data_IF_271032499387
#
_entry.id   IF_271032499387
#
_cell.length_a   1.000
_cell.length_b   1.000
_cell.length_c   1.000
_cell.angle_alpha   90.00
_cell.angle_beta   90.00
_cell.angle_gamma   90.00
#
_symmetry.space_group_name_H-M   'P 1'
#
loop_
_entity.id
_entity.type
_entity.pdbx_description
1 polymer ?
#
# COMPACT_ATOMS: atom_id res chain seq x y z
N UNK A 1 -59.50 33.52 4.69
CA UNK A 1 -58.13 32.98 5.19
C UNK A 1 -58.12 32.80 6.64
N UNK A 2 -58.19 31.55 6.86
CA UNK A 2 -58.49 31.69 8.90
C UNK A 2 -56.76 31.40 8.78
N UNK A 3 -56.82 31.99 9.96
CA UNK A 3 -56.11 32.25 10.74
C UNK A 3 -55.54 31.44 11.94
N UNK A 4 -56.10 30.43 11.83
CA UNK A 4 -55.82 28.98 12.94
C UNK A 4 -54.92 27.83 11.83
N UNK A 5 -55.46 28.06 10.55
CA UNK A 5 -54.59 27.54 8.71
C UNK A 5 -52.87 27.95 9.22
N UNK A 6 -52.98 29.30 9.00
CA UNK A 6 -51.56 30.12 8.81
C UNK A 6 -51.08 29.85 10.37
N UNK A 7 -51.50 29.81 11.43
CA UNK A 7 -50.48 29.17 12.80
C UNK A 7 -50.19 27.96 12.70
N UNK A 8 -51.28 26.78 12.27
CA UNK A 8 -50.61 25.20 11.96
C UNK A 8 -49.42 25.02 10.84
N UNK A 9 -49.67 25.91 9.99
CA UNK A 9 -48.44 25.71 8.98
C UNK A 9 -47.05 26.76 9.30
N UNK A 10 -47.06 27.22 10.19
CA UNK A 10 -45.97 27.92 10.83
C UNK A 10 -45.20 27.15 11.93
N UNK A 11 -46.12 26.64 12.60
CA UNK A 11 -45.95 25.88 13.96
C UNK A 11 -45.32 24.29 12.98
N UNK A 12 -45.81 23.38 11.78
CA UNK A 12 -45.19 22.57 11.30
C UNK A 12 -43.62 23.01 10.72
N UNK A 13 -43.74 24.26 9.73
CA UNK A 13 -41.99 24.90 9.16
C UNK A 13 -41.43 25.28 10.84
N UNK A 14 -41.48 25.47 11.88
CA UNK A 14 -41.01 25.53 12.96
C UNK A 14 -40.49 24.36 13.30
N UNK A 15 -41.32 23.30 13.48
CA UNK A 15 -40.87 21.96 13.75
C UNK A 15 -39.78 21.14 12.37
N UNK A 16 -40.42 21.60 11.48
CA UNK A 16 -39.39 20.84 10.17
C UNK A 16 -37.70 21.54 10.10
N UNK A 17 -37.87 23.22 10.55
CA UNK A 17 -36.89 23.68 10.42
C UNK A 17 -35.98 22.55 12.23
N UNK A 18 -36.46 22.31 13.13
CA UNK A 18 -35.58 21.80 14.58
C UNK A 18 -35.41 20.85 13.93
N UNK A 19 -35.99 19.83 13.48
CA UNK A 19 -35.34 18.48 12.55
C UNK A 19 -34.12 18.60 11.71
N UNK A 20 -34.47 19.55 10.89
CA UNK A 20 -33.37 20.03 9.59
C UNK A 20 -31.92 20.49 10.97
N UNK A 21 -32.28 20.79 11.66
CA UNK A 21 -31.43 21.35 12.71
C UNK A 21 -31.12 20.19 13.22
N UNK A 22 -31.17 19.41 13.79
CA UNK A 22 -30.79 17.84 14.64
C UNK A 22 -30.02 17.32 13.63
N UNK A 23 -30.68 17.57 12.32
CA UNK A 23 -30.22 16.73 11.00
C UNK A 23 -28.72 16.99 10.98
N UNK A 24 -28.51 18.45 10.53
CA UNK A 24 -27.58 18.97 10.29
C UNK A 24 -26.14 18.53 10.90
N UNK A 25 -27.00 18.82 12.76
CA UNK A 25 -25.70 18.58 13.91
C UNK A 25 -24.94 17.02 13.61
N UNK A 26 -26.13 16.28 13.45
CA UNK A 26 -25.67 14.49 13.07
C UNK A 26 -24.20 14.91 12.07
N UNK A 27 -25.32 15.63 10.86
CA UNK A 27 -23.82 15.49 9.68
C UNK A 27 -22.78 16.21 10.15
N UNK A 28 -22.73 17.24 10.51
CA UNK A 28 -21.95 17.69 11.36
C UNK A 28 -20.75 17.00 11.61
N UNK A 29 -21.24 16.04 12.66
CA UNK A 29 -20.33 14.98 13.16
C UNK A 29 -19.84 14.22 12.49
N UNK A 30 -20.52 13.47 11.71
CA UNK A 30 -20.32 12.65 10.63
C UNK A 30 -18.84 13.17 9.78
N UNK A 31 -19.05 14.28 9.32
CA UNK A 31 -18.33 15.13 8.69
C UNK A 31 -16.87 14.88 9.69
N UNK A 32 -16.94 15.69 11.13
CA UNK A 32 -15.54 15.59 11.80
C UNK A 32 -14.99 14.16 11.71
N UNK A 33 -16.10 13.28 12.09
CA UNK A 33 -15.36 11.89 11.99
C UNK A 33 -14.49 11.69 10.72
N UNK A 34 -14.76 11.57 9.85
CA UNK A 34 -14.91 11.20 8.34
C UNK A 34 -13.67 11.72 7.97
N UNK A 35 -13.43 13.57 8.13
CA UNK A 35 -12.05 13.91 8.29
C UNK A 35 -10.88 13.49 8.88
N UNK A 36 -11.08 13.00 10.44
CA UNK A 36 -10.28 12.55 11.53
C UNK A 36 -9.45 11.29 11.09
N UNK A 37 -10.50 10.48 10.36
CA UNK A 37 -10.31 9.17 9.64
C UNK A 37 -9.53 8.90 7.89
N UNK A 38 -9.92 9.63 7.34
CA UNK A 38 -9.09 10.72 6.46
C UNK A 38 -7.61 11.42 6.81
N UNK A 39 -7.38 11.77 7.34
CA UNK A 39 -5.93 12.38 8.27
C UNK A 39 -5.08 11.03 8.67
N UNK A 40 -5.90 10.30 9.59
CA UNK A 40 -5.13 8.97 9.63
C UNK A 40 -4.98 7.98 8.71
N UNK A 41 -5.72 7.81 7.56
CA UNK A 41 -5.16 6.83 6.45
C UNK A 41 -4.12 7.57 5.49
N UNK A 42 -4.11 9.25 5.60
CA UNK A 42 -3.21 9.76 4.44
C UNK A 42 -1.79 9.46 5.67
N UNK A 43 -1.74 9.51 6.97
CA UNK A 43 -0.40 9.38 7.93
C UNK A 43 0.10 7.72 7.56
N UNK A 44 -0.99 6.78 7.52
CA UNK A 44 -0.57 5.44 7.32
C UNK A 44 0.04 5.22 6.19
N UNK A 45 -0.69 6.00 5.10
CA UNK A 45 -0.21 5.85 3.26
C UNK A 45 1.37 5.74 3.94
N UNK A 46 1.42 7.66 4.05
CA UNK A 46 2.78 8.21 3.94
C UNK A 46 4.18 7.05 4.38
N UNK A 47 3.37 6.47 5.89
CA UNK A 47 4.37 5.80 6.52
C UNK A 47 4.71 4.78 5.63
N UNK A 48 3.82 3.65 4.77
CA UNK A 48 3.82 2.57 4.00
C UNK A 48 5.25 3.00 2.79
N UNK A 49 4.23 4.44 2.50
CA UNK A 49 5.50 4.86 1.35
C UNK A 49 6.81 5.17 1.55
N UNK A 50 7.29 5.53 2.98
CA UNK A 50 8.59 5.21 3.61
C UNK A 50 9.13 3.70 3.56
N UNK A 51 8.80 3.42 4.11
CA UNK A 51 9.10 1.91 3.95
C UNK A 51 9.26 1.00 2.66
N UNK A 52 8.50 1.45 1.71
CA UNK A 52 8.75 1.04 0.11
C UNK A 52 10.05 1.55 -0.39
N UNK A 53 9.71 2.38 -0.09
CA UNK A 53 11.02 3.71 -0.30
C UNK A 53 12.82 3.04 0.04
N UNK A 54 12.52 2.30 1.68
CA UNK A 54 13.74 1.84 2.32
C UNK A 54 13.79 0.94 1.55
N UNK A 55 13.07 -0.19 1.20
CA UNK A 55 13.16 -1.66 0.82
C UNK A 55 13.73 -1.35 -0.37
N UNK A 56 12.88 -0.49 -1.59
CA UNK A 56 13.78 -0.91 -2.86
C UNK A 56 14.96 -0.13 -2.98
N UNK A 57 15.33 0.86 -1.80
CA UNK A 57 16.85 1.20 -1.46
C UNK A 57 17.82 0.24 -0.94
N UNK A 58 17.04 -1.18 -0.12
CA UNK A 58 17.54 -2.06 0.16
C UNK A 58 18.02 -3.08 -0.96
N UNK A 59 16.86 -3.18 -1.44
CA UNK A 59 16.81 -4.05 -2.98
C UNK A 59 18.13 -4.09 -4.32
N UNK A 60 18.40 -2.53 -4.15
CA UNK A 60 18.88 -1.84 -5.29
C UNK A 60 20.03 -2.57 -5.27
N UNK A 61 20.97 -2.36 -3.78
CA UNK A 61 22.25 -2.56 -3.46
C UNK A 61 22.64 -3.95 -3.23
N UNK A 62 21.91 -4.87 -2.88
CA UNK A 62 21.76 -5.97 -2.68
C UNK A 62 21.27 -6.88 -4.11
N UNK A 63 20.97 -6.33 -4.89
CA UNK A 63 20.78 -7.42 -6.54
C UNK A 63 21.80 -6.83 -7.26
N UNK A 64 22.62 -5.70 -6.55
CA UNK A 64 23.18 -4.96 -7.60
C UNK A 64 24.69 -5.90 -7.47
N UNK A 65 25.36 -6.44 -6.28
CA UNK A 65 26.00 -6.95 -5.72
C UNK A 65 26.39 -8.87 -6.29
N UNK A 66 24.74 -9.19 -6.23
CA UNK A 66 24.82 -10.77 -6.12
C UNK A 66 23.86 -11.47 -7.26
N UNK A 67 24.92 -10.77 -8.46
CA UNK A 67 24.39 -11.45 -9.81
C UNK A 67 24.26 -13.30 -9.57
N UNK A 68 23.76 -14.00 -10.36
CA UNK A 68 24.28 -15.60 -10.29
C UNK A 68 25.42 -15.23 -10.94
N UNK A 69 26.22 -14.34 -11.87
CA UNK A 69 27.27 -14.59 -12.01
C UNK A 69 28.56 -14.64 -11.09
N UNK A 70 28.43 -13.58 -10.04
CA UNK A 70 28.88 -13.21 -8.63
C UNK A 70 28.90 -14.91 -7.92
N UNK A 71 27.81 -15.29 -8.04
CA UNK A 71 27.62 -16.52 -6.65
C UNK A 71 28.41 -17.41 -7.61
N UNK A 72 28.03 -18.13 -8.59
CA UNK A 72 29.19 -19.00 -9.61
C UNK A 72 30.66 -18.67 -9.60
N UNK A 73 31.10 -17.21 -9.66
CA UNK A 73 32.32 -17.21 -9.72
C UNK A 73 33.16 -17.33 -8.09
N UNK A 74 32.49 -16.78 -7.21
CA UNK A 74 32.40 -17.13 -5.42
C UNK A 74 32.95 -18.62 -5.53
N UNK A 75 32.17 -19.58 -6.38
CA UNK A 75 32.65 -21.04 -6.27
C UNK A 75 31.58 -21.56 -5.89
N UNK A 76 30.32 -21.37 -5.79
CA UNK A 76 28.59 -21.73 -5.74
C UNK A 76 28.15 -22.72 -6.78
N UNK A 77 26.93 -23.40 -7.09
CA UNK A 77 26.54 -24.39 -7.68
C UNK A 77 25.43 -22.92 -8.28
N UNK A 78 24.78 -22.40 -9.29
CA UNK A 78 23.54 -21.66 -9.47
C UNK A 78 22.70 -22.21 -10.46
N UNK A 79 22.74 -23.83 -10.16
CA UNK A 79 21.97 -24.49 -11.36
C UNK A 79 20.42 -25.14 -9.91
N UNK A 80 19.62 -25.40 -10.81
CA UNK A 80 18.28 -25.63 -9.60
C UNK A 80 18.73 -27.14 -8.52
N UNK A 81 19.60 -28.21 -9.00
CA UNK A 81 20.10 -29.11 -8.65
C UNK A 81 20.62 -28.98 -7.33
N UNK A 82 21.82 -27.73 -7.47
CA UNK A 82 22.63 -27.86 -6.24
C UNK A 82 22.72 -25.95 -6.04
N UNK A 83 21.82 -25.67 -6.19
CA UNK A 83 21.87 -24.34 -5.80
C UNK A 83 22.30 -24.13 -4.37
N UNK A 84 23.59 -22.75 -4.22
CA UNK A 84 24.11 -22.58 -3.03
C UNK A 84 25.00 -22.98 -2.69
N UNK A 85 25.28 -24.55 -3.00
CA UNK A 85 26.77 -25.66 -2.34
C UNK A 85 27.77 -25.13 -3.25
N UNK A 86 28.67 -25.18 -2.62
CA UNK A 86 30.26 -24.98 -2.66
C UNK A 86 30.75 -26.29 -3.87
N UNK A 87 31.18 -25.77 -4.99
CA UNK A 87 31.80 -26.59 -6.01
C UNK A 87 33.23 -27.35 -5.76
N UNK A 88 33.38 -28.69 -5.96
CA UNK A 88 34.17 -29.59 -5.87
C UNK A 88 35.45 -29.07 -6.69
N UNK A 89 35.97 -27.78 -7.35
CA UNK A 89 37.22 -27.75 -8.62
C UNK A 89 36.60 -27.86 -9.85
N UNK A 90 35.43 -28.71 -10.12
CA UNK A 90 34.94 -28.72 -11.49
C UNK A 90 33.84 -28.06 -12.19
N UNK A 91 33.97 -27.32 -13.08
CA UNK A 91 33.00 -26.68 -14.12
C UNK A 91 31.42 -27.62 -13.93
N UNK A 92 30.87 -26.61 -13.59
CA UNK A 92 29.02 -27.63 -13.80
C UNK A 92 28.52 -26.96 -15.18
N UNK A 93 28.69 -28.23 -15.90
CA UNK A 93 27.50 -28.11 -17.18
C UNK A 93 26.26 -26.67 -17.40
N UNK A 94 25.60 -27.70 -16.07
CA UNK A 94 23.85 -26.98 -15.88
C UNK A 94 24.08 -25.55 -15.04
N UNK A 95 25.39 -25.21 -14.60
CA UNK A 95 25.46 -24.04 -14.17
C UNK A 95 25.97 -22.76 -15.69
N UNK A 96 26.63 -23.36 -16.53
CA UNK A 96 27.33 -23.22 -17.84
C UNK A 96 25.68 -22.55 -18.51
N UNK A 97 25.10 -23.80 -19.08
CA UNK A 97 23.95 -23.68 -19.45
C UNK A 97 23.30 -22.90 -19.06
N UNK A 98 22.90 -22.48 -17.98
CA UNK A 98 22.01 -21.86 -17.45
C UNK A 98 22.27 -20.41 -17.54
N UNK A 99 23.29 -19.93 -17.39
CA UNK A 99 24.01 -18.75 -17.52
C UNK A 99 24.19 -18.12 -18.98
N UNK A 100 24.67 -18.78 -19.68
CA UNK A 100 24.39 -18.96 -21.22
C UNK A 100 22.99 -18.44 -21.79
N UNK A 101 22.10 -18.89 -21.58
CA UNK A 101 20.65 -18.45 -21.71
C UNK A 101 20.08 -17.73 -21.31
N UNK A 102 20.22 -17.11 -20.31
CA UNK A 102 20.03 -15.75 -20.10
C UNK A 102 20.54 -14.63 -20.49
N UNK A 103 21.51 -14.74 -21.74
CA UNK A 103 22.04 -13.45 -22.96
C UNK A 103 21.57 -13.47 -24.25
N UNK A 104 20.23 -13.99 -24.33
CA UNK A 104 19.52 -14.15 -25.54
C UNK A 104 17.87 -13.71 -25.41
#
# INVERSE_FOLDING_TARGET
>A
MDRERLFMHISKMEADMNNMHEDLQTLKELAVRLVEENVSLHMEKEKYEKLYEEDEAVEEDSFKGNTLNSIYEEGFHVCSVHFGTLRNDEDCLFCQGFLEHRGK
#
